data_IF_484183654821
#
_entry.id   IF_484183654821
#
_cell.length_a   1.000
_cell.length_b   1.000
_cell.length_c   1.000
_cell.angle_alpha   90.00
_cell.angle_beta   90.00
_cell.angle_gamma   90.00
#
_symmetry.space_group_name_H-M   'P 1'
#
loop_
_entity.id
_entity.type
_entity.pdbx_description
1 polymer ?
#
# COMPACT_ATOMS: atom_id res chain seq x y z
N UNK A 1 -16.08 -15.09 -6.10
CA UNK A 1 -16.41 -13.58 -7.18
C UNK A 1 -15.19 -13.07 -7.69
N UNK A 2 -15.68 -13.11 -9.25
CA UNK A 2 -14.13 -12.12 -9.81
C UNK A 2 -14.57 -10.88 -9.21
N UNK A 3 -13.68 -10.24 -9.23
CA UNK A 3 -13.56 -8.60 -9.20
C UNK A 3 -13.50 -7.89 -10.40
N UNK A 4 -14.57 -7.89 -11.09
CA UNK A 4 -14.72 -7.21 -12.53
C UNK A 4 -15.25 -5.64 -12.23
N UNK A 5 -14.60 -4.72 -13.04
CA UNK A 5 -14.91 -2.96 -12.91
C UNK A 5 -15.82 -3.31 -13.66
N UNK A 6 -16.13 -1.71 -14.19
CA UNK A 6 -17.35 -1.18 -14.80
C UNK A 6 -16.71 -1.18 -16.53
N UNK A 7 -15.53 -1.27 -16.73
CA UNK A 7 -14.74 -1.94 -18.13
C UNK A 7 -14.36 -2.75 -18.47
N UNK A 8 -14.75 -3.89 -17.68
CA UNK A 8 -14.70 -5.66 -18.06
C UNK A 8 -13.33 -5.83 -17.48
N UNK A 9 -12.62 -4.85 -16.60
CA UNK A 9 -11.25 -5.66 -16.18
C UNK A 9 -11.43 -6.37 -15.26
N UNK A 10 -10.28 -7.00 -14.99
CA UNK A 10 -10.19 -7.83 -14.26
C UNK A 10 -9.11 -7.53 -12.80
N UNK A 11 -9.43 -7.31 -11.63
CA UNK A 11 -9.07 -6.23 -10.38
C UNK A 11 -8.07 -7.75 -9.92
N UNK A 12 -6.92 -8.26 -10.21
CA UNK A 12 -6.25 -9.63 -9.45
C UNK A 12 -4.72 -8.74 -8.94
N UNK A 13 -4.60 -7.61 -8.97
CA UNK A 13 -3.13 -6.99 -8.27
C UNK A 13 -3.81 -5.83 -7.37
N UNK A 14 -3.73 -6.20 -5.82
CA UNK A 14 -3.26 -5.41 -4.54
C UNK A 14 -2.06 -4.47 -4.56
N UNK A 15 -1.88 -3.14 -4.27
CA UNK A 15 -0.68 -2.08 -4.09
C UNK A 15 -1.06 -1.73 -2.61
N UNK A 16 -0.01 -2.39 -1.44
CA UNK A 16 -0.19 -1.93 -0.18
C UNK A 16 0.63 -1.19 -0.05
N UNK A 17 0.16 -0.30 0.69
CA UNK A 17 0.95 1.12 1.09
C UNK A 17 0.74 0.64 2.00
N UNK A 18 2.75 0.64 3.32
CA UNK A 18 2.64 0.16 4.34
C UNK A 18 3.11 1.75 5.38
N UNK A 19 3.62 2.65 4.39
CA UNK A 19 4.25 3.66 5.08
C UNK A 19 4.07 5.27 4.15
N UNK A 20 4.11 6.31 4.15
CA UNK A 20 4.43 7.30 3.67
C UNK A 20 5.97 7.95 3.89
N UNK A 21 6.95 7.57 4.55
CA UNK A 21 7.99 7.62 5.33
C UNK A 21 8.58 6.81 3.87
N UNK A 22 10.06 7.90 3.64
CA UNK A 22 11.05 7.30 2.54
C UNK A 22 12.31 8.09 2.59
N UNK A 23 13.22 6.98 3.22
CA UNK A 23 15.11 7.50 3.41
C UNK A 23 15.63 8.37 1.85
N UNK A 24 14.52 8.37 1.13
CA UNK A 24 15.50 9.01 -0.58
C UNK A 24 14.45 10.49 -0.34
N UNK A 25 14.96 10.82 -1.26
CA UNK A 25 14.64 12.44 -1.60
C UNK A 25 14.76 12.69 -3.29
N UNK A 26 13.93 11.73 -3.82
CA UNK A 26 13.58 11.71 -5.23
C UNK A 26 13.09 12.69 -6.09
N UNK A 27 13.92 13.94 -6.41
CA UNK A 27 13.01 15.13 -7.38
C UNK A 27 12.06 14.70 -7.74
N UNK A 28 11.50 13.75 -8.57
CA UNK A 28 10.33 13.40 -9.36
C UNK A 28 9.36 13.02 -8.32
N UNK A 29 9.35 12.04 -6.95
CA UNK A 29 8.71 11.69 -6.26
C UNK A 29 8.38 12.13 -4.90
N UNK A 30 9.64 12.21 -4.45
CA UNK A 30 9.75 13.22 -2.99
C UNK A 30 10.87 14.31 -2.97
N UNK A 31 9.93 15.42 -3.54
CA UNK A 31 11.16 16.50 -3.78
C UNK A 31 12.10 16.90 -2.25
N UNK A 32 12.89 17.94 -2.33
CA UNK A 32 13.48 18.17 -1.11
C UNK A 32 12.51 19.02 0.07
N UNK A 33 11.70 19.24 -0.80
CA UNK A 33 10.43 20.43 0.51
C UNK A 33 9.97 18.87 1.11
N UNK A 34 10.03 17.66 0.96
CA UNK A 34 9.16 16.75 1.42
C UNK A 34 7.77 17.09 1.01
N UNK A 35 7.03 15.30 1.46
CA UNK A 35 5.43 15.31 1.36
C UNK A 35 5.36 15.66 2.80
N UNK A 36 3.81 15.90 2.99
CA UNK A 36 2.88 16.13 4.05
C UNK A 36 2.83 14.20 4.83
N UNK A 37 3.53 14.41 5.93
CA UNK A 37 3.39 13.15 6.25
C UNK A 37 2.02 12.66 6.96
N UNK A 38 1.78 11.81 7.23
CA UNK A 38 0.85 10.92 8.37
C UNK A 38 1.34 10.66 9.49
N UNK A 39 -0.19 11.49 10.54
CA UNK A 39 0.41 10.55 11.49
C UNK A 39 0.42 8.73 11.97
N UNK A 40 0.64 8.72 13.23
CA UNK A 40 0.97 7.12 13.30
C UNK A 40 -0.35 6.44 13.34
N UNK A 41 -1.44 7.42 13.62
CA UNK A 41 -2.87 6.80 13.93
C UNK A 41 -3.50 6.96 13.16
N UNK A 42 -3.16 7.45 11.69
CA UNK A 42 -3.77 7.97 10.38
C UNK A 42 -3.15 6.63 9.32
N UNK A 43 -2.79 5.72 9.45
CA UNK A 43 -1.63 4.70 9.03
C UNK A 43 -2.18 3.37 9.47
N UNK A 44 -2.55 2.28 8.66
CA UNK A 44 -3.19 1.16 9.15
C UNK A 44 -2.32 -0.09 10.08
N UNK A 45 -2.71 -0.22 11.43
CA UNK A 45 -1.48 -1.15 11.61
C UNK A 45 -1.58 -3.12 11.05
N UNK A 46 -0.92 -3.80 11.19
CA UNK A 46 -0.51 -4.86 10.92
C UNK A 46 -1.30 -5.83 10.81
N UNK A 47 -2.43 -6.00 11.60
CA UNK A 47 -3.45 -6.86 11.94
C UNK A 47 -4.88 -6.05 11.07
N UNK A 48 -4.82 -4.56 10.68
CA UNK A 48 -5.93 -3.99 9.76
C UNK A 48 -5.35 -4.34 8.47
N UNK A 49 -3.98 -4.52 8.04
CA UNK A 49 -3.58 -4.75 6.78
C UNK A 49 -3.55 -6.27 6.75
N UNK A 50 -3.19 -7.00 7.73
CA UNK A 50 -3.79 -8.47 7.40
C UNK A 50 -4.92 -8.80 6.47
N UNK A 51 -5.91 -8.14 8.02
CA UNK A 51 -7.18 -8.45 7.75
C UNK A 51 -7.68 -8.20 6.31
N UNK A 52 -7.44 -6.69 6.15
CA UNK A 52 -7.81 -6.62 4.62
C UNK A 52 -6.88 -7.15 3.31
N UNK A 53 -5.75 -7.75 3.21
CA UNK A 53 -5.36 -8.51 2.55
C UNK A 53 -6.09 -10.11 2.74
N UNK A 54 -6.40 -10.46 3.25
CA UNK A 54 -6.89 -11.79 3.14
C UNK A 54 -8.42 -11.62 2.73
N UNK A 55 -9.32 -10.78 2.90
CA UNK A 55 -10.40 -10.27 2.31
C UNK A 55 -10.34 -9.90 1.16
N UNK A 56 -9.47 -9.10 0.87
CA UNK A 56 -9.58 -9.10 -0.71
C UNK A 56 -8.53 -9.97 -1.98
N UNK A 57 -8.18 -10.98 -1.41
CA UNK A 57 -7.13 -12.19 -1.88
C UNK A 57 -8.40 -13.51 -1.69
N UNK A 58 -9.29 -13.43 -0.77
CA UNK A 58 -10.63 -14.27 -1.19
C UNK A 58 -11.90 -13.48 -2.26
N UNK A 59 -11.21 -12.49 -2.46
CA UNK A 59 -12.06 -12.03 -4.17
C UNK A 59 -11.28 -11.84 -4.91
N UNK A 60 -10.39 -12.90 -5.06
CA UNK A 60 -9.70 -13.30 -6.46
C UNK A 60 -8.38 -12.45 -6.89
N UNK A 61 -7.76 -11.54 -5.36
CA UNK A 61 -6.75 -10.57 -5.98
C UNK A 61 -6.02 -11.78 -6.06
N UNK A 62 -4.66 -12.12 -7.36
CA UNK A 62 -3.89 -13.03 -7.16
C UNK A 62 -2.28 -12.40 -6.62
N UNK A 63 -2.18 -11.40 -6.58
CA UNK A 63 -0.81 -10.66 -6.72
C UNK A 63 -0.95 -9.23 -5.46
N UNK A 64 -0.27 -9.57 -4.84
CA UNK A 64 0.02 -8.48 -3.27
C UNK A 64 1.56 -7.83 -3.93
N UNK A 65 1.70 -6.72 -3.83
CA UNK A 65 2.84 -6.00 -3.58
C UNK A 65 3.13 -4.78 -2.96
N UNK A 66 3.87 -5.37 -1.66
CA UNK A 66 4.27 -4.05 -0.85
C UNK A 66 5.22 -2.89 -1.17
N UNK A 67 4.30 -1.78 -0.64
CA UNK A 67 5.37 -0.79 -1.25
C UNK A 67 5.40 0.68 -0.25
N UNK A 68 5.31 2.23 -0.32
CA UNK A 68 5.38 3.20 0.90
C UNK A 68 5.49 4.33 -0.07
N UNK A 69 6.41 4.78 0.82
CA UNK A 69 7.89 5.12 0.18
C UNK A 69 8.54 4.56 0.07
N UNK A 70 9.68 4.62 1.17
CA UNK A 70 10.29 2.90 1.19
C UNK A 70 9.81 1.99 2.20
N UNK A 71 9.58 0.96 2.12
CA UNK A 71 8.62 -0.30 2.44
C UNK A 71 9.53 -0.69 4.16
N UNK A 72 10.78 -0.41 3.84
CA UNK A 72 11.68 -1.15 5.14
C UNK A 72 11.90 -0.18 6.38
N UNK A 73 11.42 1.17 6.07
CA UNK A 73 11.50 1.85 6.61
C UNK A 73 10.10 1.81 7.98
N UNK A 74 9.32 1.41 7.78
CA UNK A 74 8.34 0.96 8.60
C UNK A 74 8.95 -0.27 9.35
N UNK A 75 9.22 0.07 10.70
CA UNK A 75 9.78 -0.94 11.58
C UNK A 75 8.71 -2.11 11.94
N UNK A 76 9.25 -3.78 11.83
CA UNK A 76 8.17 -4.51 11.95
C UNK A 76 8.44 -5.11 10.06
N UNK A 77 8.32 -4.90 9.18
CA UNK A 77 8.41 -5.18 8.26
C UNK A 77 9.94 -5.86 7.91
#
# INVERSE_FOLDING_TARGET
MKLIDSLGRKINYLRLSVTDRCNMRCSYCMPESGVAKLSHHDVLSYEQLLLLAQHVVSMGIEKVRVTGGEPLVRKGI
#
